data_IF_558496340043
#
_entry.id   IF_558496340043
#
_cell.length_a   1.000
_cell.length_b   1.000
_cell.length_c   1.000
_cell.angle_alpha   90.00
_cell.angle_beta   90.00
_cell.angle_gamma   90.00
#
_symmetry.space_group_name_H-M   'P 1'
#
loop_
_entity.id
_entity.type
_entity.pdbx_description
1 polymer ?
#
# COMPACT_ATOMS: atom_id res chain seq x y z
N UNK A 1 34.21 7.33 -61.43
CA UNK A 1 33.96 7.95 -59.84
C UNK A 1 33.21 7.51 -58.82
N UNK A 2 33.85 6.97 -57.62
CA UNK A 2 32.97 5.83 -56.86
C UNK A 2 33.00 6.64 -55.08
N UNK A 3 31.76 7.35 -55.19
CA UNK A 3 31.42 8.03 -53.82
C UNK A 3 31.37 6.73 -52.59
N UNK A 4 32.31 6.61 -51.93
CA UNK A 4 31.90 5.83 -50.71
C UNK A 4 31.53 6.38 -49.57
N UNK A 5 30.05 6.48 -49.45
CA UNK A 5 29.07 6.64 -48.01
C UNK A 5 29.94 6.31 -47.26
N UNK A 6 30.26 6.99 -45.74
CA UNK A 6 30.71 6.56 -44.71
C UNK A 6 29.43 6.23 -44.03
N UNK A 7 28.67 5.06 -43.59
CA UNK A 7 27.61 5.37 -42.48
C UNK A 7 28.36 5.36 -41.47
N UNK A 8 27.65 6.16 -40.54
CA UNK A 8 28.44 6.68 -39.07
C UNK A 8 27.66 5.93 -38.31
N UNK A 9 27.57 4.73 -37.43
CA UNK A 9 27.08 3.92 -36.79
C UNK A 9 27.39 4.34 -35.37
N UNK A 10 26.20 5.14 -35.06
CA UNK A 10 26.13 5.88 -33.50
C UNK A 10 26.27 5.11 -32.72
N UNK A 11 27.42 4.24 -31.71
CA UNK A 11 26.21 3.59 -30.75
C UNK A 11 25.94 4.24 -29.23
N UNK A 12 24.61 3.98 -29.51
CA UNK A 12 23.88 4.87 -28.30
C UNK A 12 24.56 3.72 -26.84
N UNK A 13 25.52 3.89 -25.82
CA UNK A 13 25.61 3.42 -24.76
C UNK A 13 24.47 3.65 -23.53
N UNK A 14 23.49 2.42 -23.75
CA UNK A 14 22.39 3.22 -22.45
C UNK A 14 23.69 2.34 -21.63
N UNK A 15 23.57 3.46 -20.47
CA UNK A 15 23.74 3.08 -19.14
C UNK A 15 22.84 2.88 -18.55
N UNK A 16 23.19 1.81 -17.97
CA UNK A 16 21.85 1.01 -16.70
C UNK A 16 22.31 1.74 -15.48
N UNK A 17 21.60 1.90 -14.71
CA UNK A 17 22.22 3.05 -13.86
C UNK A 17 21.78 1.94 -12.93
N UNK A 18 22.41 1.05 -11.69
CA UNK A 18 21.41 -0.01 -10.83
C UNK A 18 20.41 0.51 -10.28
N UNK A 19 19.80 -0.41 -10.29
CA UNK A 19 18.06 0.62 -9.80
C UNK A 19 18.58 -0.03 -7.93
N UNK A 20 18.53 0.47 -7.07
CA UNK A 20 19.30 0.05 -5.72
C UNK A 20 18.15 0.09 -5.43
N UNK A 21 17.70 -1.33 -5.13
CA UNK A 21 16.73 -1.81 -4.03
C UNK A 21 16.91 -0.95 -2.66
N UNK A 22 15.46 -0.52 -2.63
CA UNK A 22 15.14 0.02 -0.82
C UNK A 22 15.53 -0.63 -0.13
N UNK A 23 16.80 0.16 1.03
CA UNK A 23 16.71 -0.41 2.12
C UNK A 23 15.76 -0.25 3.42
N UNK A 24 15.44 -1.21 4.30
CA UNK A 24 14.05 -0.97 5.10
C UNK A 24 14.72 0.47 6.06
N UNK A 25 15.76 0.44 6.74
CA UNK A 25 16.25 1.68 7.64
C UNK A 25 16.60 3.27 6.59
N UNK A 26 16.43 3.37 5.40
CA UNK A 26 16.13 4.25 5.09
C UNK A 26 15.23 5.10 5.38
N UNK A 27 13.35 4.35 5.25
CA UNK A 27 12.61 4.75 5.57
C UNK A 27 12.18 4.32 7.26
N UNK A 28 12.12 3.51 7.25
CA UNK A 28 11.38 2.94 8.88
C UNK A 28 12.46 2.51 9.93
N UNK A 29 11.66 2.94 10.79
CA UNK A 29 12.17 2.13 12.31
C UNK A 29 12.04 1.07 12.43
N UNK A 30 13.06 0.18 13.34
CA UNK A 30 12.38 -1.57 13.88
C UNK A 30 11.51 -1.13 14.84
N UNK A 31 10.77 -0.40 14.38
CA UNK A 31 8.94 -0.34 15.15
C UNK A 31 7.79 -0.52 14.68
N UNK A 32 6.58 -0.96 15.05
CA UNK A 32 5.15 -1.45 13.93
C UNK A 32 4.72 -0.21 14.36
N UNK A 33 3.95 0.64 13.30
CA UNK A 33 2.63 1.40 12.80
C UNK A 33 1.91 0.56 13.18
N UNK A 34 0.82 0.63 13.82
CA UNK A 34 -0.77 -0.16 13.71
C UNK A 34 -2.19 0.99 13.50
N UNK A 35 -2.42 0.40 12.42
CA UNK A 35 -3.47 1.49 11.63
C UNK A 35 -4.47 0.62 12.27
N UNK A 36 -5.73 1.70 12.79
CA UNK A 36 -7.01 1.06 12.98
C UNK A 36 -8.07 1.43 11.75
N UNK A 37 -8.98 0.96 11.43
CA UNK A 37 -9.73 1.41 10.72
C UNK A 37 -11.17 0.72 10.76
N UNK A 38 -12.38 1.75 10.62
CA UNK A 38 -13.92 0.81 10.25
C UNK A 38 -14.03 0.98 8.39
N UNK A 39 -14.05 -0.47 8.33
CA UNK A 39 -14.67 -0.99 6.57
C UNK A 39 -16.12 -0.80 7.14
N UNK A 40 -17.22 -0.04 6.80
CA UNK A 40 -18.35 -0.34 6.85
C UNK A 40 -19.26 -0.28 5.12
N UNK A 41 -20.86 -0.54 5.68
CA UNK A 41 -21.66 -0.35 4.42
C UNK A 41 -22.29 -1.51 4.44
N UNK A 42 -22.71 -1.64 2.66
CA UNK A 42 -24.04 -3.00 3.04
C UNK A 42 -23.39 -4.17 1.72
N UNK A 43 -24.47 -5.37 0.80
CA UNK A 43 -24.07 -5.67 -0.09
C UNK A 43 -23.28 -4.65 -1.12
N UNK A 44 -23.67 -4.15 -1.63
CA UNK A 44 -23.06 -3.31 -2.98
C UNK A 44 -22.27 -1.77 -2.15
N UNK A 45 -22.81 -1.16 -1.18
CA UNK A 45 -21.76 -0.33 -0.90
C UNK A 45 -20.47 -0.50 0.12
N UNK A 46 -19.22 0.47 -0.13
CA UNK A 46 -18.27 -0.05 0.97
C UNK A 46 -17.93 1.96 1.29
N UNK A 47 -17.39 1.84 2.42
CA UNK A 47 -16.41 2.81 2.64
C UNK A 47 -15.69 2.55 3.99
N UNK A 48 -14.60 2.78 4.27
CA UNK A 48 -13.50 2.84 4.83
C UNK A 48 -13.27 4.07 5.63
N UNK A 49 -13.17 3.94 6.76
CA UNK A 49 -12.80 5.18 7.83
C UNK A 49 -11.56 5.07 8.66
N UNK A 50 -10.83 6.04 8.65
CA UNK A 50 -9.45 6.10 9.70
C UNK A 50 -10.20 6.72 11.24
N UNK A 51 -9.47 5.62 12.18
CA UNK A 51 -9.91 5.51 13.30
C UNK A 51 -8.87 5.98 14.67
N UNK A 52 -7.77 5.82 14.51
CA UNK A 52 -6.44 5.68 15.10
C UNK A 52 -5.09 5.29 14.74
N UNK A 53 -4.02 5.34 15.48
CA UNK A 53 -2.48 4.82 15.05
C UNK A 53 -2.01 4.89 16.26
N UNK A 54 -1.20 3.72 16.62
CA UNK A 54 -0.41 3.75 17.74
C UNK A 54 0.74 2.82 17.13
N UNK A 55 1.95 3.69 17.88
CA UNK A 55 3.45 2.75 17.67
C UNK A 55 3.64 1.11 18.45
N UNK A 56 4.08 0.69 18.32
CA UNK A 56 4.34 -1.01 19.17
C UNK A 56 5.64 -0.73 18.86
N UNK A 57 6.28 -1.76 19.94
CA UNK A 57 7.92 -1.57 20.28
C UNK A 57 8.85 -2.56 19.16
N UNK A 58 8.04 -3.63 18.33
CA UNK A 58 9.40 -4.23 17.70
C UNK A 58 8.29 -4.30 16.19
N UNK A 59 9.06 -4.44 14.89
CA UNK A 59 8.98 -4.72 13.52
C UNK A 59 8.78 -6.46 13.64
N UNK A 60 7.97 -6.92 13.38
CA UNK A 60 8.17 -8.34 13.07
C UNK A 60 7.85 -9.13 11.44
N UNK A 61 7.26 -7.79 10.96
CA UNK A 61 7.79 -8.12 9.54
C UNK A 61 8.53 -8.29 8.54
N UNK A 62 8.22 -8.07 7.05
CA UNK A 62 9.59 -8.16 5.94
C UNK A 62 10.10 -7.21 6.03
N UNK A 63 11.40 -7.09 5.75
CA UNK A 63 12.41 -6.07 5.67
C UNK A 63 13.05 -5.70 4.64
N UNK A 64 12.37 -6.78 3.26
CA UNK A 64 13.19 -6.85 2.09
C UNK A 64 12.55 -6.81 1.16
N UNK A 65 12.16 -6.20 0.01
CA UNK A 65 11.58 -5.98 -1.14
C UNK A 65 9.78 -5.66 -0.31
N UNK A 66 10.18 -4.37 -0.12
CA UNK A 66 9.01 -3.99 0.59
C UNK A 66 8.12 -3.20 -0.37
N UNK A 67 8.24 -2.79 -1.68
CA UNK A 67 7.07 -2.30 -2.35
C UNK A 67 6.80 -3.44 -3.43
N UNK A 68 7.13 -4.66 -3.16
CA UNK A 68 6.81 -5.96 -4.14
C UNK A 68 5.21 -6.65 -3.48
N UNK A 69 4.31 -6.91 -3.76
CA UNK A 69 3.08 -7.34 -3.67
C UNK A 69 2.93 -8.76 -4.10
N UNK A 70 2.77 -9.70 -2.89
CA UNK A 70 2.87 -11.00 -2.82
C UNK A 70 1.72 -12.14 -3.27
N UNK A 71 0.53 -11.44 -2.85
CA UNK A 71 -0.55 -12.24 -2.62
C UNK A 71 -1.57 -11.30 -3.47
N UNK A 72 -2.73 -11.67 -3.70
CA UNK A 72 -3.89 -10.69 -3.85
C UNK A 72 -4.84 -11.32 -2.67
N UNK A 73 -5.28 -9.99 -1.87
CA UNK A 73 -6.96 -10.26 -1.40
C UNK A 73 -7.33 -9.44 -1.49
N UNK A 74 -8.58 -9.39 -1.15
CA UNK A 74 -9.32 -8.06 -1.60
C UNK A 74 -9.54 -6.97 -0.96
N UNK A 75 -8.34 -6.61 -0.20
CA UNK A 75 -7.32 -5.16 0.09
C UNK A 75 -5.94 -5.02 0.14
N UNK A 76 -5.67 -4.03 0.90
CA UNK A 76 -4.37 -3.44 0.25
C UNK A 76 -4.18 -2.45 1.22
N UNK A 77 -3.11 -1.83 1.96
CA UNK A 77 -2.80 -1.34 2.92
C UNK A 77 -1.01 -0.75 1.87
N UNK A 78 -0.72 0.16 1.59
CA UNK A 78 -0.11 1.39 0.50
C UNK A 78 0.25 1.62 1.41
N UNK A 79 1.93 1.73 1.89
CA UNK A 79 2.43 3.22 2.12
C UNK A 79 3.31 3.85 1.09
N UNK A 80 3.38 5.16 0.97
CA UNK A 80 4.16 5.81 0.16
C UNK A 80 4.49 7.19 0.86
N UNK A 81 5.53 7.74 -0.06
CA UNK A 81 6.53 8.26 0.44
C UNK A 81 6.01 10.12 0.20
N UNK A 82 5.67 11.12 1.36
CA UNK A 82 4.69 11.87 1.28
C UNK A 82 4.93 12.37 0.44
N UNK A 83 3.64 12.93 -0.06
CA UNK A 83 3.46 14.07 -1.40
C UNK A 83 3.72 13.64 -3.03
N UNK A 84 3.73 11.93 -2.73
CA UNK A 84 4.75 11.63 -3.73
C UNK A 84 4.01 10.33 -4.56
N UNK A 85 4.23 9.58 -5.47
CA UNK A 85 3.56 7.94 -5.46
C UNK A 85 4.64 7.38 -5.75
N UNK A 86 5.69 7.18 -4.67
CA UNK A 86 6.65 6.57 -4.68
C UNK A 86 6.17 5.33 -3.68
N UNK A 87 6.07 4.07 -3.67
CA UNK A 87 5.81 2.88 -2.73
C UNK A 87 7.11 2.78 -2.02
N UNK A 88 6.57 2.74 -0.78
CA UNK A 88 8.07 2.69 0.23
C UNK A 88 7.24 1.53 0.83
N UNK A 89 6.33 0.79 1.16
CA UNK A 89 5.48 -0.85 1.56
C UNK A 89 3.86 -0.76 1.04
N UNK A 90 4.11 -2.39 0.98
CA UNK A 90 2.86 -2.89 0.26
C UNK A 90 2.72 -4.14 0.90
N UNK A 91 1.34 -4.05 1.38
CA UNK A 91 0.83 -5.48 1.86
C UNK A 91 -0.48 -5.61 1.55
N UNK A 92 -1.04 -7.08 1.31
CA UNK A 92 -2.75 -7.07 1.19
C UNK A 92 -3.04 -8.37 2.29
N UNK A 93 -4.28 -7.93 2.59
CA UNK A 93 -5.38 -8.86 3.06
C UNK A 93 -6.60 -9.14 2.74
N UNK A 94 -7.44 -10.02 3.40
CA UNK A 94 -8.98 -9.94 3.23
C UNK A 94 -9.41 -9.66 4.18
N UNK A 95 -10.65 -8.71 4.58
CA UNK A 95 -11.54 -8.45 5.08
C UNK A 95 -13.01 -9.53 5.44
N UNK A 96 -12.79 -9.78 6.92
CA UNK A 96 -14.61 -10.23 7.04
C UNK A 96 -15.79 -9.34 7.11
N UNK A 97 -15.86 -8.40 6.15
CA UNK A 97 -16.61 -7.50 5.40
C UNK A 97 -16.87 -8.05 4.55
N UNK A 98 -16.06 -8.15 3.24
CA UNK A 98 -16.34 -8.85 2.06
C UNK A 98 -17.09 -10.12 2.08
N UNK A 99 -16.46 -11.10 2.99
CA UNK A 99 -17.29 -12.33 3.16
C UNK A 99 -18.77 -12.10 3.91
N UNK A 100 -19.00 -11.13 4.72
CA UNK A 100 -20.69 -10.64 5.01
C UNK A 100 -21.24 -10.00 4.22
N UNK A 101 -20.39 -9.29 2.88
CA UNK A 101 -21.37 -8.81 1.70
C UNK A 101 -21.80 -9.49 1.08
N UNK A 102 -21.59 -11.22 0.85
CA UNK A 102 -21.99 -12.03 0.33
C UNK A 102 -23.23 -12.78 0.97
N UNK A 103 -23.92 -12.29 1.81
CA UNK A 103 -24.76 -12.59 2.64
C UNK A 103 -25.72 -12.34 2.23
N UNK A 104 -27.27 -12.82 2.29
CA UNK A 104 -28.30 -12.38 2.62
C UNK A 104 -28.73 -11.11 3.41
N UNK A 105 -27.63 -11.32 4.38
CA UNK A 105 -28.16 -10.24 5.28
C UNK A 105 -27.49 -9.15 4.74
N UNK A 106 -26.44 -8.57 4.53
CA UNK A 106 -26.09 -7.67 3.88
C UNK A 106 -26.89 -6.48 2.96
N UNK A 107 -27.96 -7.18 2.55
CA UNK A 107 -29.04 -7.11 1.29
C UNK A 107 -29.71 -6.28 2.18
N UNK A 108 -30.12 -6.09 3.10
CA UNK A 108 -31.02 -5.65 4.07
C UNK A 108 -30.57 -4.91 5.18
N UNK A 109 -29.13 -4.75 5.60
CA UNK A 109 -28.79 -4.19 6.79
C UNK A 109 -27.40 -3.54 6.18
N UNK A 110 -27.04 -2.42 6.93
CA UNK A 110 -25.44 -1.93 7.20
C UNK A 110 -24.90 -2.64 8.10
N UNK A 111 -23.49 -2.93 8.02
CA UNK A 111 -22.62 -3.13 9.29
C UNK A 111 -21.43 -2.43 9.28
N UNK A 112 -20.39 -2.53 10.47
CA UNK A 112 -19.25 -1.85 10.10
C UNK A 112 -18.60 -2.60 10.98
N UNK A 113 -16.99 -3.21 10.34
CA UNK A 113 -16.02 -4.13 10.97
C UNK A 113 -14.60 -3.17 11.33
N UNK A 114 -14.41 -3.22 12.83
CA UNK A 114 -13.25 -2.73 12.90
C UNK A 114 -11.82 -3.65 11.96
N UNK A 115 -10.79 -3.10 11.87
CA UNK A 115 -9.89 -3.14 10.88
C UNK A 115 -8.21 -2.63 11.48
N UNK A 116 -7.72 -3.70 11.73
CA UNK A 116 -6.47 -3.53 12.21
C UNK A 116 -5.05 -3.57 11.02
N UNK A 117 -4.25 -3.09 10.71
CA UNK A 117 -2.96 -3.23 9.82
C UNK A 117 -1.43 -2.26 10.36
N UNK A 118 -0.80 -3.97 10.01
CA UNK A 118 0.49 -3.60 11.02
C UNK A 118 1.47 -2.80 9.43
N UNK A 119 2.18 -2.01 9.71
CA UNK A 119 3.22 -1.46 8.51
C UNK A 119 4.56 -0.82 9.29
N UNK A 120 5.46 -0.96 8.90
CA UNK A 120 6.30 -0.48 9.51
C UNK A 120 6.44 0.80 9.94
N UNK A 121 6.78 1.56 10.93
CA UNK A 121 7.22 2.35 11.78
C UNK A 121 7.89 3.78 10.66
N UNK A 122 7.44 4.99 9.95
CA UNK A 122 8.09 5.50 9.37
C UNK A 122 8.99 6.59 10.05
N UNK A 123 9.71 7.00 9.24
CA UNK A 123 11.15 8.27 9.80
C UNK A 123 10.69 9.13 9.87
N UNK A 124 9.25 9.31 8.83
CA UNK A 124 9.23 10.67 7.87
C UNK A 124 7.54 10.54 7.95
N UNK A 125 6.93 11.98 7.77
CA UNK A 125 5.46 11.66 6.83
C UNK A 125 5.63 10.92 6.03
N UNK A 126 4.26 10.37 6.00
CA UNK A 126 3.79 9.52 4.27
C UNK A 126 2.43 9.24 4.48
N UNK A 127 2.14 9.11 3.43
CA UNK A 127 1.01 9.08 2.99
C UNK A 127 0.52 7.11 2.94
N UNK A 128 -0.46 6.73 3.87
CA UNK A 128 -1.35 5.25 3.65
C UNK A 128 -2.43 5.42 3.24
N UNK A 129 -2.86 4.26 1.85
CA UNK A 129 -4.00 4.16 1.47
C UNK A 129 -4.43 2.70 1.69
N UNK A 130 -5.11 2.48 2.00
CA UNK A 130 -6.23 1.23 2.28
C UNK A 130 -7.03 1.00 0.92
N UNK A 131 -7.11 0.56 0.10
CA UNK A 131 -8.08 0.07 -0.45
C UNK A 131 -8.72 -1.64 -0.57
N UNK A 132 -10.00 -1.35 -0.91
CA UNK A 132 -11.05 -2.36 -0.82
C UNK A 132 -10.83 -2.98 -2.37
N UNK A 133 -11.25 -4.26 -2.91
CA UNK A 133 -11.24 -4.48 -4.31
C UNK A 133 -12.67 -5.59 -4.37
N UNK A 134 -13.38 -5.79 -5.27
CA UNK A 134 -14.48 -6.70 -5.26
C UNK A 134 -13.68 -8.08 -6.10
N UNK A 135 -14.35 -9.11 -6.07
CA UNK A 135 -13.94 -10.71 -6.78
C UNK A 135 -13.41 -10.73 -8.34
N UNK A 136 -13.33 -9.36 -8.92
CA UNK A 136 -12.80 -8.84 -10.27
C UNK A 136 -11.36 -8.35 -9.94
N UNK A 137 -10.96 -7.91 -8.46
CA UNK A 137 -9.99 -7.19 -8.51
C UNK A 137 -10.05 -5.43 -8.89
N UNK A 138 -11.01 -5.42 -9.31
CA UNK A 138 -11.75 -4.03 -9.59
C UNK A 138 -11.76 -3.30 -7.85
N UNK A 139 -11.19 -1.80 -7.79
CA UNK A 139 -11.02 -0.83 -6.36
C UNK A 139 -12.88 -0.28 -6.63
N UNK A 140 -12.92 -0.74 -5.28
CA UNK A 140 -14.27 -0.53 -4.53
C UNK A 140 -14.55 0.72 -3.82
N UNK A 141 -13.34 0.79 -2.93
CA UNK A 141 -13.29 1.53 -2.03
C UNK A 141 -11.84 1.95 -1.77
N UNK A 142 -11.53 3.24 -1.38
CA UNK A 142 -9.91 3.82 -1.35
C UNK A 142 -10.21 5.02 -0.14
N UNK A 143 -8.88 4.58 0.55
CA UNK A 143 -8.78 6.09 1.63
C UNK A 143 -7.69 6.05 1.97
N UNK A 144 -7.52 7.16 1.24
CA UNK A 144 -5.69 7.92 1.33
C UNK A 144 -5.56 9.05 2.25
N UNK A 145 -4.57 9.22 3.19
CA UNK A 145 -4.82 9.99 4.47
C UNK A 145 -2.72 9.88 4.61
N UNK A 146 -2.41 11.38 5.41
CA UNK A 146 -1.00 11.41 5.96
C UNK A 146 -1.01 10.49 7.32
N UNK A 147 0.04 10.16 7.28
CA UNK A 147 0.36 10.08 8.56
C UNK A 147 1.72 10.54 8.85
N UNK A 148 1.92 11.78 10.28
CA UNK A 148 2.88 12.12 10.50
C UNK A 148 3.06 10.99 11.77
N UNK A 149 4.75 10.41 11.94
CA UNK A 149 5.23 9.74 13.25
C UNK A 149 5.52 10.79 14.34
N UNK A 150 5.61 11.89 14.06
CA UNK A 150 5.72 12.85 15.33
C UNK A 150 4.24 12.86 16.10
N UNK A 151 3.22 12.75 15.73
CA UNK A 151 2.05 12.77 15.68
C UNK A 151 1.22 10.91 16.86
N UNK A 152 2.42 10.29 16.82
CA UNK A 152 2.24 9.13 17.14
C UNK A 152 2.63 8.31 18.47
N UNK A 153 1.62 8.37 19.54
CA UNK A 153 2.05 7.85 21.11
C UNK A 153 2.88 6.98 20.95
#
# INVERSE_FOLDING_TARGET
MKNKGLLSASLALMMALPMQAQKFEDNFENKTLRLDYIVAGDSVNQAIYFEQAYSNPTWAGRKTRLDEKFLNGNGQVTVYEHGTNKVLYVNTFSTLFQEWQLTQEAKHLQKSFESSFLVPFPKKPVDVSITLSDTHQKVTAELRHTINPQDIL
#
